data_IF_932712866376
#
_entry.id   IF_932712866376
#
_cell.length_a   1.000
_cell.length_b   1.000
_cell.length_c   1.000
_cell.angle_alpha   90.00
_cell.angle_beta   90.00
_cell.angle_gamma   90.00
#
_symmetry.space_group_name_H-M   'P 1'
#
loop_
_entity.id
_entity.type
_entity.pdbx_description
1 polymer ?
#
# COMPACT_ATOMS: atom_id res chain seq x y z
N UNK A 1 11.40 11.13 17.36
CA UNK A 1 10.40 11.33 16.55
C UNK A 1 9.62 10.09 16.02
N UNK A 2 10.09 9.50 15.10
CA UNK A 2 9.40 8.52 13.88
C UNK A 2 9.70 7.11 15.02
N UNK A 3 10.78 7.11 15.30
CA UNK A 3 10.52 5.57 15.96
C UNK A 3 9.55 5.40 17.42
N UNK A 4 10.17 6.86 17.81
CA UNK A 4 8.37 6.82 19.15
C UNK A 4 6.94 6.73 18.50
N UNK A 5 6.81 7.26 17.54
CA UNK A 5 5.35 7.49 17.22
C UNK A 5 5.26 5.90 16.45
N UNK A 6 6.92 5.07 15.96
CA UNK A 6 6.24 3.74 15.21
C UNK A 6 5.59 3.10 16.33
N UNK A 7 6.44 3.40 17.44
CA UNK A 7 6.35 1.93 18.88
C UNK A 7 5.24 2.27 19.24
N UNK A 8 4.27 3.78 19.36
CA UNK A 8 3.27 3.88 20.15
C UNK A 8 1.99 3.76 19.09
N UNK A 9 2.36 3.55 17.83
CA UNK A 9 0.97 3.02 16.27
C UNK A 9 1.57 1.75 16.73
N UNK A 10 2.39 0.71 16.64
CA UNK A 10 2.83 -0.66 17.01
C UNK A 10 1.72 -1.29 18.37
N UNK A 11 2.26 -0.43 19.42
CA UNK A 11 1.90 -1.20 21.03
C UNK A 11 0.10 -1.16 20.74
N UNK A 12 -0.51 0.47 19.82
CA UNK A 12 -2.03 0.43 20.15
C UNK A 12 -1.92 -0.55 19.17
N UNK A 13 -1.43 -1.16 18.11
CA UNK A 13 -2.61 -2.02 16.97
C UNK A 13 -2.23 -3.31 17.62
N UNK A 14 -0.91 -3.21 18.62
CA UNK A 14 -0.98 -4.94 19.14
C UNK A 14 -2.15 -4.85 20.29
N UNK A 15 -2.05 -4.21 21.06
CA UNK A 15 -3.13 -4.03 22.32
C UNK A 15 -4.75 -4.25 21.20
N UNK A 16 -5.52 -3.33 20.27
CA UNK A 16 -6.58 -3.53 20.01
C UNK A 16 -6.64 -4.74 19.59
N UNK A 17 -5.92 -5.64 18.93
CA UNK A 17 -5.95 -6.82 17.83
C UNK A 17 -5.72 -8.18 19.37
N UNK A 18 -5.41 -7.50 20.24
CA UNK A 18 -5.28 -8.37 21.36
C UNK A 18 -7.02 -8.18 22.24
N UNK A 19 -7.46 -7.28 22.02
CA UNK A 19 -8.88 -6.99 22.90
C UNK A 19 -10.04 -7.60 21.61
N UNK A 20 -9.94 -7.03 20.26
CA UNK A 20 -10.60 -7.83 19.30
C UNK A 20 -11.58 -8.87 19.61
N UNK A 21 -10.82 -9.69 20.19
CA UNK A 21 -11.92 -11.57 20.50
C UNK A 21 -12.27 -11.18 21.89
N UNK A 22 -12.22 -10.07 22.80
CA UNK A 22 -12.63 -9.97 24.54
C UNK A 22 -13.93 -10.26 24.17
N UNK A 23 -14.47 -9.70 23.03
CA UNK A 23 -15.96 -8.95 23.45
C UNK A 23 -17.05 -9.59 22.22
N UNK A 24 -15.84 -10.19 21.12
CA UNK A 24 -17.01 -10.42 19.89
C UNK A 24 -15.73 -11.95 19.40
N UNK A 25 -16.80 -12.75 19.16
CA UNK A 25 -16.55 -14.04 18.99
C UNK A 25 -15.80 -14.24 17.25
N UNK A 26 -14.81 -14.70 17.10
CA UNK A 26 -13.94 -14.20 15.80
C UNK A 26 -14.52 -14.40 14.49
N UNK A 27 -15.58 -15.99 14.56
CA UNK A 27 -16.47 -16.43 13.37
C UNK A 27 -17.75 -15.36 12.62
N UNK A 28 -17.86 -14.31 14.03
CA UNK A 28 -18.55 -13.07 13.77
C UNK A 28 -18.17 -11.87 13.21
N UNK A 29 -16.69 -11.88 13.22
CA UNK A 29 -16.12 -10.43 12.66
C UNK A 29 -15.47 -10.50 11.00
N UNK A 30 -16.43 -9.20 10.69
CA UNK A 30 -16.29 -9.06 9.41
C UNK A 30 -15.10 -7.61 8.79
N UNK A 31 -14.80 -7.93 7.80
CA UNK A 31 -13.84 -6.78 7.47
C UNK A 31 -14.69 -5.59 6.85
N UNK A 32 -15.98 -5.94 6.97
CA UNK A 32 -17.08 -4.71 6.40
C UNK A 32 -17.65 -4.41 7.27
N UNK A 33 -18.60 -4.96 8.41
CA UNK A 33 -18.73 -4.29 9.74
C UNK A 33 -17.45 -3.98 11.07
N UNK A 34 -16.36 -4.76 10.83
CA UNK A 34 -15.15 -3.88 11.45
C UNK A 34 -15.39 -3.60 12.87
N UNK A 35 -14.78 -2.67 13.05
CA UNK A 35 -15.51 -2.07 14.62
C UNK A 35 -16.37 -1.79 14.70
N UNK A 36 -17.23 -1.43 13.99
CA UNK A 36 -19.07 -1.66 14.24
C UNK A 36 -19.29 -3.03 15.17
N UNK A 37 -18.96 -4.01 14.22
CA UNK A 37 -19.30 -5.18 15.17
C UNK A 37 -19.01 -5.18 16.49
N UNK A 38 -17.32 -5.07 16.84
CA UNK A 38 -16.19 -5.28 17.81
C UNK A 38 -17.10 -3.87 19.35
N UNK A 39 -17.53 -2.62 18.91
CA UNK A 39 -18.00 -1.90 19.88
C UNK A 39 -19.46 -2.03 19.91
N UNK A 40 -20.10 -3.07 19.11
CA UNK A 40 -21.55 -3.58 20.12
C UNK A 40 -21.49 -4.75 20.53
N UNK A 41 -20.84 -5.96 20.12
CA UNK A 41 -20.41 -6.84 21.05
C UNK A 41 -19.71 -6.14 22.28
N UNK A 42 -19.05 -5.26 22.85
CA UNK A 42 -18.37 -4.83 23.71
C UNK A 42 -19.88 -3.34 24.54
N UNK A 43 -20.61 -3.50 23.70
CA UNK A 43 -22.03 -2.70 24.21
C UNK A 43 -22.80 -3.68 24.93
N UNK A 44 -23.06 -4.87 24.14
CA UNK A 44 -24.09 -6.05 24.16
C UNK A 44 -23.00 -6.41 25.90
N UNK A 45 -22.00 -6.62 26.30
CA UNK A 45 -21.28 -7.10 27.38
C UNK A 45 -21.49 -5.76 28.38
N UNK A 46 -21.31 -4.52 28.60
CA UNK A 46 -21.50 -4.04 29.52
C UNK A 46 -23.34 -3.11 29.37
N UNK A 47 -23.85 -4.02 28.79
CA UNK A 47 -25.68 -3.52 29.05
C UNK A 47 -25.98 -2.34 28.19
N UNK A 48 -25.51 -1.67 27.72
CA UNK A 48 -25.49 -0.65 27.25
C UNK A 48 -26.50 -1.06 25.48
N UNK A 49 -26.75 0.01 24.87
CA UNK A 49 -27.73 -0.11 23.49
C UNK A 49 -27.13 0.00 22.31
N UNK A 50 -26.78 -1.83 21.84
CA UNK A 50 -26.02 -2.12 20.84
C UNK A 50 -26.28 -1.29 19.37
N UNK A 51 -27.84 -0.86 19.44
CA UNK A 51 -28.05 0.13 18.21
C UNK A 51 -27.91 1.49 18.53
N UNK A 52 -27.63 2.27 19.56
CA UNK A 52 -27.04 3.33 19.85
C UNK A 52 -25.58 3.41 19.29
N UNK A 53 -24.63 2.47 20.37
CA UNK A 53 -23.32 2.73 19.79
C UNK A 53 -22.96 2.29 18.60
N UNK A 54 -23.59 1.53 17.87
CA UNK A 54 -22.93 0.79 16.54
C UNK A 54 -23.58 2.05 15.53
N UNK A 55 -24.82 2.78 15.58
CA UNK A 55 -25.29 3.96 15.07
C UNK A 55 -23.90 5.18 15.02
N UNK A 56 -23.58 5.18 16.06
CA UNK A 56 -22.48 6.36 16.61
C UNK A 56 -20.84 6.02 15.92
N UNK A 57 -20.79 5.04 16.44
CA UNK A 57 -19.46 4.63 15.81
C UNK A 57 -19.45 4.71 14.17
N UNK A 58 -20.61 4.19 13.71
CA UNK A 58 -20.82 3.90 12.12
C UNK A 58 -20.74 5.46 11.51
N UNK A 59 -20.96 6.58 11.88
CA UNK A 59 -20.49 7.83 11.90
C UNK A 59 -19.16 8.50 11.85
N UNK A 60 -18.58 7.78 12.87
CA UNK A 60 -17.60 8.16 13.08
C UNK A 60 -16.76 7.61 12.15
N UNK A 61 -16.83 6.44 12.33
CA UNK A 61 -15.90 5.80 11.11
C UNK A 61 -16.16 6.18 9.93
N UNK A 62 -17.54 6.45 8.97
CA UNK A 62 -17.48 7.38 7.84
C UNK A 62 -16.88 8.72 7.42
N UNK A 63 -17.20 9.04 8.46
CA UNK A 63 -16.57 10.67 8.67
C UNK A 63 -14.80 9.90 8.31
N UNK A 64 -14.76 9.42 9.37
CA UNK A 64 -12.99 9.33 9.54
C UNK A 64 -12.33 8.71 7.62
N UNK A 65 -13.40 7.52 7.51
CA UNK A 65 -12.91 7.11 6.08
C UNK A 65 -12.78 8.03 4.73
N UNK A 66 -13.97 8.62 4.91
CA UNK A 66 -14.44 9.83 3.95
C UNK A 66 -13.35 10.95 3.90
N UNK A 67 -12.74 11.57 4.85
CA UNK A 67 -11.79 11.97 5.59
C UNK A 67 -10.32 11.76 4.88
N UNK A 68 -9.81 10.49 5.26
CA UNK A 68 -9.05 9.77 4.68
C UNK A 68 -8.72 9.56 3.21
N UNK A 69 -10.29 9.14 2.11
CA UNK A 69 -10.05 9.18 0.96
C UNK A 69 -9.87 9.97 0.14
N UNK A 70 -10.28 11.54 0.53
CA UNK A 70 -10.20 12.79 0.25
C UNK A 70 -8.25 13.01 -0.06
N UNK A 71 -7.63 13.02 1.49
CA UNK A 71 -6.33 12.73 1.35
C UNK A 71 -5.40 11.89 0.36
N UNK A 72 -6.35 10.81 0.68
CA UNK A 72 -5.27 9.12 -0.54
C UNK A 72 -5.85 9.54 -2.17
N UNK A 73 -6.89 9.99 -2.23
CA UNK A 73 -7.28 10.52 -3.64
C UNK A 73 -6.06 11.61 -4.29
N UNK A 74 -5.20 12.66 -3.42
CA UNK A 74 -4.73 13.75 -3.87
C UNK A 74 -2.75 13.12 -3.89
N UNK A 75 -2.51 12.76 -2.62
CA UNK A 75 -0.93 12.58 -2.03
C UNK A 75 -0.28 11.69 -3.36
N UNK A 76 -0.93 10.13 -3.68
CA UNK A 76 -0.08 9.12 -4.20
C UNK A 76 -0.17 10.29 -5.85
N UNK A 77 -0.84 10.49 -6.65
CA UNK A 77 -0.97 11.49 -7.71
C UNK A 77 0.03 12.18 -7.81
N UNK A 78 0.03 13.39 -6.66
CA UNK A 78 1.26 14.23 -6.50
C UNK A 78 2.63 13.67 -6.52
N UNK A 79 2.60 12.82 -5.34
CA UNK A 79 3.74 12.25 -5.38
C UNK A 79 5.06 11.15 -6.23
N UNK A 80 3.30 10.64 -7.43
CA UNK A 80 4.36 9.99 -8.25
C UNK A 80 4.33 10.80 -9.45
N UNK A 81 3.78 11.76 -9.74
CA UNK A 81 4.08 12.67 -10.90
C UNK A 81 5.20 13.68 -10.35
N UNK A 82 5.63 14.22 -9.65
CA UNK A 82 6.21 14.70 -8.64
C UNK A 82 7.94 14.29 -8.72
N UNK A 83 7.78 12.52 -8.83
CA UNK A 83 9.11 11.90 -8.55
C UNK A 83 9.56 11.80 -10.07
N UNK A 84 8.73 11.67 -11.12
CA UNK A 84 8.93 10.30 -12.42
C UNK A 84 9.66 12.04 -13.38
N UNK A 85 10.55 11.76 -13.63
CA UNK A 85 11.31 12.61 -15.28
C UNK A 85 10.25 13.22 -15.87
N UNK A 86 10.47 13.75 -16.20
CA UNK A 86 9.92 14.71 -17.39
C UNK A 86 9.94 13.97 -18.70
N UNK A 87 8.29 13.66 -19.45
CA UNK A 87 8.75 13.20 -20.47
C UNK A 87 8.44 11.83 -20.74
N UNK A 88 8.18 11.14 -19.41
CA UNK A 88 7.95 9.72 -19.10
C UNK A 88 6.34 9.42 -19.78
N UNK A 89 5.69 10.51 -19.19
CA UNK A 89 4.14 11.13 -19.68
C UNK A 89 4.34 11.71 -20.33
N UNK A 90 2.89 12.32 -21.20
CA UNK A 90 2.97 13.19 -22.10
C UNK A 90 2.57 14.74 -21.08
N UNK A 91 3.19 15.73 -21.71
CA UNK A 91 3.20 17.25 -21.01
C UNK A 91 1.70 17.22 -20.58
N UNK A 92 0.55 17.13 -21.25
CA UNK A 92 -1.08 17.38 -20.67
C UNK A 92 -1.78 16.05 -19.82
N UNK A 93 -0.67 15.12 -19.65
CA UNK A 93 -1.20 14.63 -18.44
C UNK A 93 -0.43 15.28 -17.07
N UNK A 94 0.69 15.53 -16.84
CA UNK A 94 1.50 15.44 -15.86
C UNK A 94 1.29 17.55 -15.98
N UNK A 95 0.51 17.72 -16.75
CA UNK A 95 0.12 19.45 -16.18
C UNK A 95 -0.22 19.80 -14.76
N UNK A 96 0.41 20.56 -14.13
CA UNK A 96 0.09 20.74 -12.84
C UNK A 96 -1.12 22.38 -12.75
N UNK A 97 -2.49 22.06 -11.83
CA UNK A 97 -3.54 23.23 -11.73
C UNK A 97 -2.46 24.28 -10.74
N UNK A 98 -3.07 25.14 -10.70
CA UNK A 98 -3.18 26.29 -9.64
C UNK A 98 -2.70 26.09 -7.98
N UNK A 99 -2.94 24.97 -8.25
CA UNK A 99 -2.61 24.28 -6.25
C UNK A 99 -1.51 22.95 -6.45
N UNK A 100 -1.05 22.80 -7.67
CA UNK A 100 -0.09 21.88 -7.67
C UNK A 100 -0.29 20.46 -8.01
N UNK A 101 -1.38 20.04 -8.60
CA UNK A 101 -2.51 19.16 -8.46
C UNK A 101 -2.01 18.81 -10.35
N UNK A 102 -1.86 17.46 -10.80
CA UNK A 102 -2.05 17.21 -12.16
C UNK A 102 -3.46 16.52 -12.33
N UNK A 103 -4.15 17.82 -12.59
CA UNK A 103 -6.05 17.46 -12.85
C UNK A 103 -6.00 16.36 -13.66
N UNK A 104 -5.49 16.03 -14.72
CA UNK A 104 -5.72 14.90 -16.05
C UNK A 104 -5.30 13.71 -14.98
N UNK A 105 -4.36 13.36 -14.70
CA UNK A 105 -3.56 12.72 -13.85
C UNK A 105 -4.53 11.87 -13.19
N UNK A 106 -4.81 12.72 -11.97
CA UNK A 106 -6.25 12.07 -11.29
C UNK A 106 -7.42 11.68 -11.68
N UNK A 107 -7.90 12.04 -12.49
CA UNK A 107 -8.78 11.67 -13.45
C UNK A 107 -8.71 10.44 -14.23
N UNK A 108 -7.36 10.55 -14.42
CA UNK A 108 -7.00 8.80 -14.75
C UNK A 108 -7.02 7.58 -13.99
N UNK A 109 -6.18 7.87 -12.46
CA UNK A 109 -6.38 7.40 -11.06
C UNK A 109 -7.77 7.32 -10.85
N UNK A 110 -8.45 7.99 -10.76
CA UNK A 110 -9.97 8.00 -11.29
C UNK A 110 -11.10 6.71 -11.50
N UNK A 111 -10.38 6.70 -12.73
CA UNK A 111 -11.08 6.33 -13.75
C UNK A 111 -10.80 4.87 -13.38
N UNK A 112 -9.52 4.12 -13.13
CA UNK A 112 -8.73 3.45 -13.10
C UNK A 112 -9.29 2.10 -11.74
N UNK A 113 -9.30 3.38 -10.86
CA UNK A 113 -9.80 2.63 -9.27
C UNK A 113 -11.46 2.46 -9.93
N UNK A 114 -12.01 3.06 -10.15
CA UNK A 114 -13.28 3.23 -10.61
C UNK A 114 -13.72 1.18 -11.35
N UNK A 115 -12.87 1.65 -12.24
CA UNK A 115 -12.86 0.10 -13.35
C UNK A 115 -12.12 -1.26 -11.94
N UNK A 116 -11.40 -0.62 -11.46
CA UNK A 116 -11.15 -2.05 -10.69
C UNK A 116 -12.21 -2.09 -9.63
N UNK A 117 -12.85 -1.59 -8.83
CA UNK A 117 -13.94 -1.54 -8.18
C UNK A 117 -15.09 -1.93 -8.82
N UNK A 118 -15.25 -1.83 -10.05
CA UNK A 118 -16.42 -2.59 -10.58
C UNK A 118 -16.18 -3.74 -11.07
N UNK A 119 -15.14 -3.84 -11.51
CA UNK A 119 -14.43 -5.62 -11.48
C UNK A 119 -14.78 -6.46 -10.58
N UNK A 120 -13.74 -5.96 -9.87
CA UNK A 120 -13.88 -6.85 -8.02
C UNK A 120 -15.24 -6.66 -7.91
N UNK A 121 -15.96 -5.61 -7.44
CA UNK A 121 -17.69 -6.08 -6.95
C UNK A 121 -18.06 -7.01 -7.36
N UNK A 122 -18.45 -6.74 -8.90
CA UNK A 122 -18.97 -7.84 -9.63
C UNK A 122 -18.31 -9.45 -9.62
N UNK A 123 -17.38 -9.69 -9.70
CA UNK A 123 -16.60 -10.85 -9.55
C UNK A 123 -16.39 -11.18 -7.85
N UNK A 124 -17.10 -10.68 -7.18
CA UNK A 124 -17.16 -11.10 -5.77
C UNK A 124 -18.43 -12.06 -5.30
N UNK A 125 -18.47 -12.94 -4.91
CA UNK A 125 -19.87 -13.51 -4.20
C UNK A 125 -20.36 -12.77 -3.14
N UNK A 126 -19.35 -11.33 -2.09
CA UNK A 126 -20.02 -10.98 -1.31
C UNK A 126 -19.07 -9.63 -0.78
N UNK A 127 -19.33 -8.97 -0.29
CA UNK A 127 -18.39 -7.73 -0.31
C UNK A 127 -17.80 -7.80 0.77
N UNK A 128 -17.52 -8.78 1.95
CA UNK A 128 -16.21 -9.50 2.37
C UNK A 128 -15.25 -10.08 1.49
N UNK A 129 -15.46 -10.88 0.80
CA UNK A 129 -14.84 -11.78 -0.44
C UNK A 129 -13.71 -10.65 -1.52
N UNK A 130 -14.87 -9.45 -1.47
CA UNK A 130 -14.44 -8.24 -2.28
C UNK A 130 -13.47 -7.55 -1.61
N UNK A 131 -13.56 -7.48 0.10
CA UNK A 131 -12.68 -6.46 1.03
C UNK A 131 -11.43 -7.52 0.67
N UNK A 132 -11.56 -9.04 1.28
CA UNK A 132 -10.29 -9.62 1.21
C UNK A 132 -9.32 -9.84 0.16
N UNK A 133 -10.15 -9.62 -1.09
CA UNK A 133 -9.26 -9.56 -2.09
C UNK A 133 -8.14 -8.51 -2.63
N UNK A 134 -8.84 -7.31 -2.54
CA UNK A 134 -8.94 -5.71 -2.47
C UNK A 134 -7.69 -5.48 -1.10
N UNK A 135 -7.73 -6.46 -0.36
CA UNK A 135 -6.92 -5.94 0.94
C UNK A 135 -5.56 -6.89 0.97
N UNK A 136 -5.77 -7.59 0.06
CA UNK A 136 -4.44 -8.92 -0.19
C UNK A 136 -3.41 -8.56 -1.64
N UNK A 137 -4.27 -7.97 -2.17
CA UNK A 137 -3.99 -7.37 -3.93
C UNK A 137 -3.16 -6.46 -3.05
N UNK A 138 -3.56 -5.23 -2.58
CA UNK A 138 -3.30 -4.20 -1.81
C UNK A 138 -1.47 -4.32 -1.16
N UNK A 139 -1.73 -5.13 -0.40
CA UNK A 139 -0.82 -5.55 0.87
C UNK A 139 0.41 -5.93 0.01
N UNK A 140 0.13 -7.06 -0.93
CA UNK A 140 1.19 -7.47 -1.77
C UNK A 140 2.02 -6.94 -2.61
N UNK A 141 1.17 -5.97 -3.08
CA UNK A 141 2.04 -5.09 -3.68
C UNK A 141 2.66 -3.44 -3.04
N UNK A 142 2.12 -2.91 -2.23
CA UNK A 142 2.42 -2.01 -1.14
C UNK A 142 4.31 -2.68 -0.65
N UNK A 143 4.15 -3.74 -0.34
CA UNK A 143 5.20 -4.41 0.44
C UNK A 143 6.61 -4.44 -0.62
N UNK A 144 6.48 -4.02 -1.68
CA UNK A 144 7.53 -3.89 -3.28
C UNK A 144 8.59 -2.77 -2.91
N UNK A 145 7.94 -1.66 -3.21
CA UNK A 145 8.95 -0.46 -2.87
C UNK A 145 9.73 -0.93 -1.18
N UNK A 146 9.01 -0.82 -0.05
CA UNK A 146 10.07 -0.92 1.25
C UNK A 146 11.44 -2.24 0.97
N UNK A 147 10.54 -3.44 0.36
CA UNK A 147 11.65 -4.09 0.11
C UNK A 147 13.01 -3.62 -0.82
N UNK A 148 12.82 -3.09 -1.91
CA UNK A 148 14.09 -2.86 -3.17
C UNK A 148 15.15 -1.69 -2.10
N UNK A 149 13.80 -0.82 -1.10
CA UNK A 149 14.91 -0.05 -0.13
C UNK A 149 15.32 -0.41 1.20
N UNK A 150 15.20 -1.68 1.36
CA UNK A 150 15.89 -2.49 2.22
C UNK A 150 17.07 -3.17 1.86
N UNK A 151 16.86 -3.52 0.45
CA UNK A 151 17.85 -4.60 -0.18
C UNK A 151 18.96 -3.56 -0.20
N UNK A 152 18.62 -2.42 -1.48
CA UNK A 152 19.23 -1.07 -1.68
C UNK A 152 20.45 -0.93 -0.19
N UNK A 153 19.99 -0.70 1.08
CA UNK A 153 20.21 -0.41 2.24
C UNK A 153 21.07 -1.28 2.33
N UNK A 154 21.18 -2.41 2.48
CA UNK A 154 21.60 -3.79 2.84
C UNK A 154 23.23 -3.92 2.23
N UNK A 155 23.11 -4.07 0.73
CA UNK A 155 23.72 -3.86 -0.24
C UNK A 155 25.19 -2.43 -0.06
N UNK A 156 23.90 -1.41 0.13
CA UNK A 156 25.21 -0.58 0.46
C UNK A 156 26.09 -0.49 1.94
N UNK A 157 25.54 -1.23 2.71
CA UNK A 157 25.94 -1.08 4.15
C UNK A 157 27.03 -2.19 3.95
N UNK A 158 26.78 -3.33 3.20
CA UNK A 158 28.23 -4.21 2.79
C UNK A 158 28.99 -3.79 1.63
N UNK A 159 28.85 -3.09 0.64
CA UNK A 159 29.63 -3.16 -0.48
C UNK A 159 30.58 -1.37 -0.45
N UNK A 160 29.97 -0.36 0.50
CA UNK A 160 30.17 0.93 0.31
C UNK A 160 29.98 1.22 1.99
N UNK A 161 30.50 0.88 2.92
CA UNK A 161 30.20 1.31 4.28
C UNK A 161 30.63 3.20 4.88
N UNK A 162 32.21 2.81 3.51
CA UNK A 162 33.08 4.12 4.04
C UNK A 162 32.15 5.40 3.54
N UNK A 163 30.63 5.78 2.91
CA UNK A 163 30.57 6.07 2.32
C UNK A 163 30.16 7.29 3.19
N UNK A 164 30.50 9.09 3.74
CA UNK A 164 29.92 9.77 4.21
C UNK A 164 28.12 9.74 4.36
N UNK A 165 27.35 9.87 5.16
CA UNK A 165 25.87 10.11 5.61
C UNK A 165 25.83 10.16 6.83
N UNK A 166 25.00 11.55 6.78
CA UNK A 166 24.18 12.03 7.50
C UNK A 166 23.71 11.26 8.93
N UNK A 167 23.19 9.81 8.53
CA UNK A 167 22.27 9.20 9.36
C UNK A 167 23.00 7.36 9.12
N UNK A 168 23.21 6.69 10.57
CA UNK A 168 23.90 5.31 10.50
C UNK A 168 23.03 4.71 11.29
N UNK A 169 22.35 3.62 11.00
CA UNK A 169 21.58 3.08 12.11
C UNK A 169 22.74 2.01 12.86
N UNK A 170 23.11 2.18 13.87
CA UNK A 170 23.78 1.57 14.62
C UNK A 170 25.26 1.56 13.79
N UNK A 171 26.03 -0.48 14.55
CA UNK A 171 27.02 -0.23 13.54
C UNK A 171 26.54 -1.01 12.85
N UNK A 172 27.87 -1.34 11.79
CA UNK A 172 27.26 -1.88 10.14
C UNK A 172 26.45 -3.61 10.56
N UNK A 173 27.34 -4.31 11.32
CA UNK A 173 26.61 -5.56 11.83
C UNK A 173 25.25 -5.62 12.32
N UNK A 174 24.77 -4.32 12.97
CA UNK A 174 23.54 -4.15 13.88
C UNK A 174 22.62 -3.76 12.92
N UNK A 175 22.78 -2.28 11.65
CA UNK A 175 21.80 -2.09 10.40
C UNK A 175 21.84 -3.00 9.86
N UNK A 176 23.01 -3.94 9.48
CA UNK A 176 22.65 -5.11 8.57
C UNK A 176 21.71 -6.70 9.10
N UNK A 177 21.88 -6.71 10.52
CA UNK A 177 21.14 -7.48 10.98
C UNK A 177 19.70 -7.50 11.01
N UNK A 178 19.83 -5.84 11.62
CA UNK A 178 17.76 -5.72 11.45
C UNK A 178 17.59 -5.31 10.34
N UNK A 179 17.99 -4.73 9.10
CA UNK A 179 17.40 -4.67 8.17
C UNK A 179 17.40 -6.19 7.05
N UNK A 180 18.07 -7.07 7.67
CA UNK A 180 17.87 -8.72 7.07
C UNK A 180 16.71 -9.11 7.67
N UNK A 181 16.32 -9.17 9.08
CA UNK A 181 15.07 -9.27 9.83
C UNK A 181 13.89 -8.91 9.18
N UNK A 182 13.88 -7.43 8.84
CA UNK A 182 12.90 -6.22 8.10
C UNK A 182 12.42 -7.26 6.98
N UNK A 183 13.50 -6.98 5.40
CA UNK A 183 13.31 -7.80 4.76
C UNK A 183 13.06 -9.75 5.25
N UNK A 184 12.93 -10.45 5.87
CA UNK A 184 12.65 -11.37 5.66
C UNK A 184 10.91 -11.70 6.51
N UNK A 185 10.55 -10.52 7.22
CA UNK A 185 9.15 -10.04 7.95
C UNK A 185 8.63 -9.98 6.60
N UNK A 186 8.83 -8.93 6.01
CA UNK A 186 8.42 -8.53 4.71
C UNK A 186 8.42 -9.34 3.37
N UNK A 187 8.93 -10.34 3.27
CA UNK A 187 9.24 -11.24 2.02
C UNK A 187 8.02 -12.40 2.57
N UNK A 188 7.76 -13.06 3.79
CA UNK A 188 6.81 -13.75 3.99
C UNK A 188 5.95 -13.62 4.39
N UNK A 189 5.82 -11.99 4.28
CA UNK A 189 4.26 -11.43 4.69
C UNK A 189 4.06 -11.31 3.23
N UNK A 190 4.67 -10.57 2.53
CA UNK A 190 4.13 -10.93 0.78
C UNK A 190 3.99 -11.89 0.08
N UNK A 191 4.77 -13.23 0.75
CA UNK A 191 4.30 -14.49 0.39
C UNK A 191 2.67 -15.25 0.82
N UNK A 192 2.69 -14.70 2.16
CA UNK A 192 1.58 -14.70 2.77
C UNK A 192 0.50 -14.54 1.87
N UNK A 193 0.68 -13.04 1.44
CA UNK A 193 -0.59 -12.45 1.17
C UNK A 193 -0.80 -12.41 -0.52
N UNK A 194 0.28 -12.82 -1.12
CA UNK A 194 0.36 -13.44 -2.46
C UNK A 194 -0.31 -15.06 -2.23
N UNK A 195 -0.53 -15.71 -1.54
CA UNK A 195 -1.12 -17.24 -0.95
C UNK A 195 -1.82 -17.45 0.10
N UNK A 196 -2.97 -16.29 0.02
CA UNK A 196 -4.05 -16.44 1.49
C UNK A 196 -4.83 -18.00 1.51
N UNK A 197 -5.24 -18.17 2.91
CA UNK A 197 -5.59 -19.31 3.16
C UNK A 197 -6.97 -19.18 2.54
N UNK A 198 -7.26 -20.34 2.10
CA UNK A 198 -8.57 -20.76 1.53
C UNK A 198 -9.05 -20.51 0.04
N UNK A 199 -7.76 -19.75 -0.70
CA UNK A 199 -7.92 -19.79 -2.14
C UNK A 199 -7.01 -20.31 -2.53
N UNK A 200 -7.81 -20.77 -3.95
CA UNK A 200 -6.96 -21.82 -4.81
C UNK A 200 -5.70 -21.43 -4.90
N UNK A 201 -4.47 -22.26 -5.06
CA UNK A 201 -3.35 -21.71 -5.68
C UNK A 201 -2.87 -21.17 -6.64
N UNK A 202 -3.68 -21.84 -7.59
CA UNK A 202 -3.53 -21.63 -9.34
C UNK A 202 -4.11 -20.22 -9.48
N UNK A 203 -5.33 -19.86 -8.96
CA UNK A 203 -5.74 -18.52 -8.59
C UNK A 203 -5.23 -17.47 -8.01
N UNK A 204 -4.93 -17.87 -6.95
CA UNK A 204 -3.39 -17.31 -6.33
C UNK A 204 -2.22 -16.79 -6.92
N UNK A 205 -2.25 -17.60 -7.34
CA UNK A 205 -0.67 -17.30 -8.26
C UNK A 205 -1.03 -17.03 -9.52
N UNK A 206 -2.13 -17.14 -10.19
CA UNK A 206 -2.27 -16.15 -11.44
C UNK A 206 -2.89 -14.80 -11.17
N UNK A 207 -3.76 -14.26 -10.12
CA UNK A 207 -4.16 -13.51 -10.01
C UNK A 207 -3.75 -12.10 -9.64
N UNK A 208 -2.73 -12.90 -8.43
CA UNK A 208 -1.78 -12.09 -7.42
C UNK A 208 0.03 -11.92 -8.21
N UNK A 209 0.73 -12.89 -8.19
CA UNK A 209 2.03 -13.60 -9.14
C UNK A 209 2.15 -12.63 -10.23
N UNK A 210 1.23 -13.36 -11.36
CA UNK A 210 1.31 -12.54 -12.22
C UNK A 210 0.77 -11.59 -12.80
N UNK A 211 -0.52 -11.25 -12.55
CA UNK A 211 -0.78 -9.80 -12.93
C UNK A 211 0.29 -8.51 -12.11
N UNK A 212 0.95 -8.61 -11.28
CA UNK A 212 2.14 -8.25 -10.54
C UNK A 212 3.50 -7.75 -11.61
N UNK A 213 3.48 -9.14 -12.12
CA UNK A 213 4.82 -9.15 -13.08
C UNK A 213 4.13 -8.94 -14.34
N UNK A 214 3.10 -9.01 -14.44
CA UNK A 214 2.81 -8.16 -15.88
C UNK A 214 3.22 -6.78 -15.73
N UNK A 215 2.45 -6.42 -14.35
CA UNK A 215 2.69 -4.61 -14.52
C UNK A 215 3.89 -4.35 -14.11
N UNK A 216 4.62 -5.14 -14.15
CA UNK A 216 6.28 -4.68 -13.37
C UNK A 216 6.77 -4.51 -14.74
N UNK A 217 6.71 -5.90 -15.68
CA UNK A 217 7.01 -5.87 -16.43
C UNK A 217 6.93 -4.51 -18.12
N UNK A 218 5.89 -4.40 -18.04
CA UNK A 218 4.99 -2.97 -18.63
C UNK A 218 5.61 -1.99 -18.35
N UNK A 219 6.30 -2.13 -17.30
CA UNK A 219 6.04 -0.82 -16.26
C UNK A 219 8.04 -0.37 -16.72
N UNK A 220 8.88 -1.44 -16.61
CA UNK A 220 10.29 -1.58 -17.01
C UNK A 220 10.14 -1.75 -18.88
N UNK A 221 9.29 -2.16 -19.39
CA UNK A 221 9.40 -1.78 -20.98
C UNK A 221 8.78 -0.59 -21.32
N UNK A 222 8.03 0.01 -20.53
CA UNK A 222 7.75 1.43 -20.91
C UNK A 222 8.85 2.68 -20.26
N UNK A 223 9.73 2.21 -19.31
CA UNK A 223 10.88 3.13 -18.97
C UNK A 223 11.67 3.08 -19.48
N UNK A 224 12.33 1.47 -20.21
CA UNK A 224 13.62 1.44 -21.14
C UNK A 224 13.09 1.97 -22.94
N UNK A 225 11.96 2.01 -23.33
CA UNK A 225 11.66 2.99 -24.11
C UNK A 225 11.80 4.06 -23.99
N UNK A 226 11.13 4.76 -23.17
CA UNK A 226 11.83 6.27 -22.55
C UNK A 226 13.07 6.27 -22.46
N UNK A 227 13.88 5.98 -22.04
CA UNK A 227 15.82 5.89 -21.68
C UNK A 227 16.27 6.05 -23.28
N UNK A 228 15.71 4.95 -23.86
CA UNK A 228 16.38 4.66 -24.95
C UNK A 228 16.27 5.83 -25.65
N UNK A 229 14.72 6.35 -26.74
CA UNK A 229 14.60 7.35 -26.81
C UNK A 229 15.12 8.57 -26.18
N UNK A 230 15.66 8.65 -25.20
CA UNK A 230 16.55 9.79 -24.56
C UNK A 230 17.95 10.12 -24.98
N UNK A 231 18.61 9.07 -25.26
CA UNK A 231 19.79 8.54 -24.99
C UNK A 231 19.95 9.32 -26.70
N UNK A 232 19.23 8.50 -27.36
CA UNK A 232 19.31 8.86 -29.02
C UNK A 232 18.91 10.15 -29.50
N UNK A 233 17.93 11.03 -28.68
CA UNK A 233 17.32 12.31 -29.15
C UNK A 233 19.27 12.94 -28.05
N UNK A 234 19.77 12.73 -27.31
CA UNK A 234 20.51 13.42 -26.77
C UNK A 234 22.32 13.15 -28.02
N UNK A 235 22.16 11.94 -28.49
CA UNK A 235 22.99 11.55 -29.80
C UNK A 235 23.24 12.28 -30.66
N UNK A 236 21.48 12.50 -31.48
CA UNK A 236 21.23 13.16 -32.46
C UNK A 236 21.62 15.68 -31.76
N UNK A 237 21.90 15.25 -30.87
CA UNK A 237 21.99 16.95 -30.72
C UNK A 237 23.31 17.16 -30.25
N UNK A 238 24.31 16.20 -30.48
CA UNK A 238 25.56 16.15 -29.85
C UNK A 238 26.46 16.23 -31.38
N UNK A 239 25.62 15.92 -32.37
CA UNK A 239 26.27 15.64 -33.82
C UNK A 239 25.86 16.85 -34.62
N UNK A 240 25.04 18.12 -34.23
CA UNK A 240 25.17 19.58 -34.89
C UNK A 240 25.78 20.38 -34.18
#
# INVERSE_FOLDING_TARGET
MIIIAGAVIGGMYAVGSLLVNVFVARENLTYAGGMVEIFTGMAKYFGISETLVGRLVGIVLFIAIFGSMMMWTSAPVKIHFSEIPKGVYGQKTTELNKHGVPVRAAWWQFAFVFVMLVVNGFGSESVQQMMNTAINLTAGTAMLPPIFIMVAYFVFRWKHDDTPREFRMGSRKFGMGVVSVLITIFVVSMTASAFPPGVDLMKAFFINVCMTAVFSALAWWWISRFEAKQVRNKAALTEQ
#
